data_IF_637162570597
#
_entry.id   IF_637162570597
#
_cell.length_a   1.000
_cell.length_b   1.000
_cell.length_c   1.000
_cell.angle_alpha   90.00
_cell.angle_beta   90.00
_cell.angle_gamma   90.00
#
_symmetry.space_group_name_H-M   'P 1'
#
loop_
_entity.id
_entity.type
_entity.pdbx_description
1 polymer ?
#
# COMPACT_ATOMS: atom_id res chain seq x y z
N UNK A 1 -4.17 24.89 -0.64
CA UNK A 1 -3.89 24.32 -2.41
C UNK A 1 -4.39 25.17 -3.17
N UNK A 2 -3.68 26.12 -3.97
CA UNK A 2 -4.49 26.33 -5.74
C UNK A 2 -4.62 25.29 -6.07
N UNK A 3 -5.68 25.44 -6.71
CA UNK A 3 -6.18 24.21 -8.04
C UNK A 3 -6.39 25.33 -9.44
N UNK A 4 -6.13 24.65 -10.21
CA UNK A 4 -6.60 25.56 -11.65
C UNK A 4 -7.63 25.01 -12.29
N UNK A 5 -8.75 25.80 -12.75
CA UNK A 5 -9.91 25.67 -13.49
C UNK A 5 -9.67 25.32 -15.29
N UNK A 6 -10.14 24.14 -15.73
CA UNK A 6 -10.59 24.17 -17.23
C UNK A 6 -11.23 24.74 -17.59
N UNK A 7 -11.67 25.77 -18.44
CA UNK A 7 -13.16 26.12 -19.00
C UNK A 7 -12.95 25.36 -20.19
N UNK A 8 -14.56 25.14 -20.57
CA UNK A 8 -15.09 24.34 -21.61
C UNK A 8 -16.21 24.61 -21.64
N UNK A 9 -17.04 25.71 -22.70
CA UNK A 9 -18.29 26.22 -22.80
C UNK A 9 -18.47 27.02 -21.55
N UNK A 10 -19.62 26.75 -21.37
CA UNK A 10 -20.24 27.60 -20.41
C UNK A 10 -20.01 26.96 -18.60
N UNK A 11 -18.67 25.89 -18.77
CA UNK A 11 -18.37 24.54 -17.67
C UNK A 11 -17.07 24.82 -17.13
N UNK A 12 -16.93 25.22 -16.07
CA UNK A 12 -15.64 25.25 -14.96
C UNK A 12 -15.63 24.32 -14.27
N UNK A 13 -14.38 23.46 -14.79
CA UNK A 13 -14.04 22.34 -14.26
C UNK A 13 -12.81 22.17 -13.36
N UNK A 14 -12.22 22.06 -12.01
CA UNK A 14 -11.73 22.05 -11.08
C UNK A 14 -11.13 20.38 -10.75
N UNK A 15 -9.99 20.27 -11.25
CA UNK A 15 -9.77 18.26 -11.21
C UNK A 15 -8.39 18.93 -9.86
N UNK A 16 -8.89 17.72 -9.21
CA UNK A 16 -8.31 17.92 -7.50
C UNK A 16 -7.36 15.81 -7.37
N UNK A 17 -6.71 15.69 -6.47
CA UNK A 17 -6.31 14.47 -5.93
C UNK A 17 -6.19 14.15 -4.45
N UNK A 18 -5.97 13.59 -4.18
CA UNK A 18 -5.58 13.32 -2.86
C UNK A 18 -6.19 13.85 -1.59
N UNK A 19 -7.77 13.83 -1.90
CA UNK A 19 -8.60 14.23 -0.76
C UNK A 19 -8.45 13.05 0.55
N UNK A 20 -8.32 12.61 1.79
CA UNK A 20 -8.86 12.04 2.58
C UNK A 20 -10.10 11.55 2.94
N UNK A 21 -10.58 10.68 2.97
CA UNK A 21 -11.80 9.75 3.78
C UNK A 21 -12.70 10.96 4.90
N UNK A 22 -13.89 10.63 4.80
CA UNK A 22 -14.94 11.04 5.99
C UNK A 22 -13.88 12.48 6.48
N UNK A 23 -13.65 13.53 5.60
CA UNK A 23 -12.84 14.91 5.64
C UNK A 23 -13.89 16.02 5.21
N UNK A 24 -13.96 17.14 5.58
CA UNK A 24 -14.50 18.28 5.66
C UNK A 24 -13.61 18.90 4.93
N UNK A 25 -13.87 19.40 3.95
CA UNK A 25 -13.09 20.42 2.71
C UNK A 25 -14.00 21.42 2.44
N UNK A 26 -13.25 22.88 2.88
CA UNK A 26 -14.03 24.51 1.66
C UNK A 26 -13.46 24.43 0.42
N UNK A 27 -14.22 24.43 -0.64
CA UNK A 27 -13.63 24.75 -2.05
C UNK A 27 -14.39 26.60 -2.14
N UNK A 28 -12.87 27.66 -2.31
CA UNK A 28 -13.39 28.66 -2.30
C UNK A 28 -13.14 29.60 -3.50
N UNK A 29 -13.80 29.50 -4.44
CA UNK A 29 -13.58 31.00 -5.57
C UNK A 29 -13.33 32.46 -5.35
N UNK A 30 -12.31 32.70 -5.16
CA UNK A 30 -12.43 34.01 -4.72
C UNK A 30 -13.48 35.14 -6.04
N UNK A 31 -13.79 36.18 -5.19
CA UNK A 31 -14.36 37.11 -6.08
C UNK A 31 -13.88 37.76 -7.31
N UNK A 32 -13.95 38.04 -8.57
CA UNK A 32 -13.01 37.93 -9.71
C UNK A 32 -12.36 36.94 -10.39
N UNK A 33 -12.45 36.00 -9.59
CA UNK A 33 -11.66 34.95 -10.26
C UNK A 33 -12.09 34.66 -11.95
N UNK A 34 -13.38 34.67 -12.07
CA UNK A 34 -14.63 34.05 -13.75
C UNK A 34 -14.99 35.45 -13.63
N UNK A 35 -14.59 35.78 -15.18
CA UNK A 35 -15.45 36.42 -15.76
C UNK A 35 -16.20 36.18 -17.08
N UNK A 36 -17.46 36.32 -17.82
CA UNK A 36 -17.95 36.19 -18.84
C UNK A 36 -17.26 37.05 -20.00
N UNK A 37 -17.76 36.44 -21.29
CA UNK A 37 -16.89 36.64 -22.77
C UNK A 37 -17.21 38.68 -22.68
N UNK A 38 -17.69 39.61 -21.99
CA UNK A 38 -17.59 40.79 -21.80
C UNK A 38 -17.08 41.80 -20.97
N UNK A 39 -16.19 40.79 -19.54
CA UNK A 39 -15.45 40.81 -18.93
C UNK A 39 -16.26 41.41 -17.41
N UNK A 40 -17.73 40.64 -17.58
CA UNK A 40 -18.41 40.85 -16.15
C UNK A 40 -17.93 39.63 -14.89
N UNK A 41 -16.93 40.36 -14.25
CA UNK A 41 -16.38 39.25 -12.81
C UNK A 41 -17.38 38.97 -11.86
N UNK A 42 -17.04 37.66 -11.39
CA UNK A 42 -18.30 37.59 -10.01
C UNK A 42 -17.80 38.49 -9.06
N UNK A 43 -18.63 39.07 -8.19
CA UNK A 43 -18.67 40.17 -7.95
C UNK A 43 -18.74 39.57 -6.04
N UNK A 44 -18.75 38.16 -5.81
CA UNK A 44 -18.60 37.59 -4.46
C UNK A 44 -17.37 36.39 -4.71
N UNK A 45 -17.38 35.77 -3.41
CA UNK A 45 -16.86 34.42 -3.29
C UNK A 45 -17.70 33.73 -3.55
N UNK A 46 -17.54 32.77 -4.66
CA UNK A 46 -18.37 31.43 -4.03
C UNK A 46 -17.31 30.22 -3.23
N UNK A 47 -18.19 30.20 -1.97
CA UNK A 47 -17.56 28.87 -1.06
C UNK A 47 -18.32 27.81 -1.17
N UNK A 48 -18.25 26.56 -1.53
CA UNK A 48 -18.60 25.37 -1.53
C UNK A 48 -18.04 24.57 -0.30
N UNK A 49 -18.76 23.87 0.96
CA UNK A 49 -18.30 23.66 1.92
C UNK A 49 -18.92 21.81 1.22
N UNK A 50 -17.62 20.63 1.69
CA UNK A 50 -18.59 19.34 1.15
C UNK A 50 -17.18 18.51 2.36
N UNK A 51 -17.87 17.25 2.58
CA UNK A 51 -17.64 16.56 3.27
C UNK A 51 -17.28 15.07 2.48
N UNK A 52 -15.88 14.30 2.15
CA UNK A 52 -15.89 13.38 1.74
C UNK A 52 -16.08 11.89 1.93
N UNK A 53 -16.79 10.91 0.97
CA UNK A 53 -17.03 9.61 1.69
C UNK A 53 -16.52 9.38 3.02
N UNK A 54 -16.93 8.16 3.33
CA UNK A 54 -16.41 7.47 4.54
C UNK A 54 -15.68 6.28 3.72
N UNK A 55 -14.40 5.66 4.05
CA UNK A 55 -13.35 4.75 3.83
C UNK A 55 -14.47 3.66 3.66
N UNK A 56 -14.53 2.81 2.69
CA UNK A 56 -15.40 1.03 2.71
C UNK A 56 -15.14 0.61 3.57
N UNK A 57 -15.76 -0.15 4.69
CA UNK A 57 -15.10 -1.15 5.32
C UNK A 57 -14.39 -2.15 4.72
N UNK A 58 -13.20 -2.21 4.95
CA UNK A 58 -13.05 -4.12 4.29
C UNK A 58 -13.69 -5.05 5.27
N UNK A 59 -14.17 -6.23 4.77
CA UNK A 59 -14.59 -7.65 4.93
C UNK A 59 -13.91 -8.76 4.16
N UNK A 60 -14.52 -9.55 5.00
CA UNK A 60 -13.94 -11.02 4.68
C UNK A 60 -14.38 -11.61 3.81
N UNK A 61 -15.70 -11.25 3.23
CA UNK A 61 -16.22 -11.39 1.97
C UNK A 61 -15.54 -11.30 1.08
N UNK A 62 -14.63 -10.25 0.44
CA UNK A 62 -13.32 -9.58 -0.59
C UNK A 62 -12.30 -10.20 -0.32
N UNK A 63 -11.58 -10.65 1.22
CA UNK A 63 -10.51 -10.95 1.32
C UNK A 63 -10.30 -12.50 1.93
N UNK A 64 -9.10 -13.50 1.78
CA UNK A 64 -9.50 -14.54 2.88
C UNK A 64 -8.93 -14.45 4.39
N UNK A 65 -7.48 -13.06 4.17
CA UNK A 65 -6.74 -13.01 5.20
C UNK A 65 -6.55 -11.37 5.14
N UNK A 66 -6.45 -10.88 6.49
CA UNK A 66 -6.34 -9.52 6.16
C UNK A 66 -5.60 -9.24 7.43
N UNK A 67 -3.97 -8.34 7.21
CA UNK A 67 -3.15 -8.06 7.91
C UNK A 67 -3.57 -6.71 8.73
N UNK A 68 -3.60 -6.39 9.48
CA UNK A 68 -3.02 -7.18 11.07
C UNK A 68 -4.18 -7.74 11.81
N UNK A 69 -5.57 -7.67 10.75
CA UNK A 69 -6.59 -7.87 11.59
C UNK A 69 -6.70 -9.65 12.43
N UNK A 70 -6.15 -10.47 11.26
CA UNK A 70 -6.26 -11.58 11.44
C UNK A 70 -5.15 -12.28 11.87
N UNK A 71 -3.99 -11.66 11.94
CA UNK A 71 -2.25 -11.94 12.08
C UNK A 71 -1.42 -10.96 11.17
N UNK A 72 -0.22 -11.44 11.55
CA UNK A 72 0.67 -11.17 10.69
C UNK A 72 0.49 -11.26 9.33
N UNK A 73 2.11 -10.66 8.56
CA UNK A 73 2.06 -10.90 7.28
C UNK A 73 2.52 -12.27 7.15
N UNK A 74 3.38 -13.01 7.92
CA UNK A 74 3.93 -14.34 7.73
C UNK A 74 2.89 -15.45 7.91
N UNK A 75 2.05 -15.02 9.12
CA UNK A 75 0.97 -16.09 9.06
C UNK A 75 -0.59 -16.24 8.38
N UNK A 76 -0.33 -15.08 7.33
CA UNK A 76 -0.86 -15.03 5.94
C UNK A 76 -0.31 -16.08 5.30
N UNK A 77 1.09 -15.71 4.89
CA UNK A 77 1.68 -16.99 3.90
C UNK A 77 1.61 -18.77 4.49
N UNK A 78 1.06 -18.74 5.75
CA UNK A 78 1.28 -19.79 6.15
C UNK A 78 -0.20 -19.88 5.86
N UNK A 79 -1.18 -19.63 6.58
CA UNK A 79 -2.39 -19.86 5.92
C UNK A 79 -2.82 -19.95 4.21
N UNK A 80 -2.49 -19.44 4.14
CA UNK A 80 -2.23 -19.44 2.13
C UNK A 80 -1.44 -21.01 1.83
N UNK A 81 -0.41 -21.43 2.54
CA UNK A 81 0.35 -23.00 2.69
C UNK A 81 -0.89 -24.04 2.90
N UNK A 82 -1.39 -23.79 3.65
CA UNK A 82 -1.81 -24.72 4.54
C UNK A 82 -3.04 -24.95 3.83
N UNK A 83 -4.07 -24.28 2.97
CA UNK A 83 -5.12 -24.32 2.66
C UNK A 83 -5.44 -25.78 1.51
N UNK A 84 -6.59 -26.12 1.96
CA UNK A 84 -6.55 -28.33 1.05
C UNK A 84 -6.50 -27.53 -0.36
N UNK A 85 -7.59 -26.51 -0.85
CA UNK A 85 -7.85 -26.07 -2.37
C UNK A 85 -7.21 -24.95 -2.78
N UNK A 86 -5.68 -25.63 -3.19
CA UNK A 86 -4.96 -24.19 -4.00
C UNK A 86 -5.43 -24.03 -5.21
N UNK A 87 -5.75 -24.52 -5.96
CA UNK A 87 -6.81 -24.02 -7.51
C UNK A 87 -7.15 -22.72 -7.29
N UNK A 88 -7.99 -22.24 -5.74
CA UNK A 88 -8.56 -21.36 -6.14
C UNK A 88 -7.59 -19.83 -5.34
N UNK A 89 -8.43 -18.97 -5.70
CA UNK A 89 -7.30 -17.64 -5.62
C UNK A 89 -7.19 -17.34 -4.03
N UNK A 90 -6.20 -16.83 -3.05
CA UNK A 90 -6.23 -16.96 -1.91
C UNK A 90 -5.84 -14.94 -1.92
N UNK A 91 -6.43 -14.65 -1.24
CA UNK A 91 -6.44 -13.10 -1.54
C UNK A 91 -5.50 -12.53 0.12
N UNK A 92 -4.91 -11.85 0.33
CA UNK A 92 -3.97 -11.19 1.24
C UNK A 92 -4.09 -9.60 1.28
N UNK A 93 -4.85 -8.67 2.31
CA UNK A 93 -5.00 -7.48 1.96
C UNK A 93 -4.41 -7.13 3.18
N UNK A 94 -3.66 -6.61 3.09
CA UNK A 94 -2.31 -5.44 3.75
C UNK A 94 -3.12 -3.79 3.99
N UNK A 95 -3.71 -4.06 5.52
CA UNK A 95 -4.65 -2.85 5.84
C UNK A 95 -3.55 -1.45 5.69
N UNK A 96 -3.36 -0.41 5.50
CA UNK A 96 -2.30 0.49 6.01
C UNK A 96 -1.31 0.25 7.12
N UNK A 97 -0.12 0.64 6.99
CA UNK A 97 0.55 0.42 8.12
C UNK A 97 2.02 0.04 7.76
N UNK A 98 3.19 0.11 8.53
CA UNK A 98 4.38 0.13 8.15
C UNK A 98 4.09 -1.71 9.27
N UNK A 99 4.46 -2.72 8.23
CA UNK A 99 4.76 -3.74 8.81
C UNK A 99 6.33 -4.09 8.91
N UNK A 100 7.32 -4.79 10.04
CA UNK A 100 8.06 -5.08 10.07
C UNK A 100 7.95 -6.89 9.72
N UNK A 101 8.93 -7.46 8.87
CA UNK A 101 8.66 -8.91 8.58
C UNK A 101 9.85 -9.57 10.07
N UNK A 102 9.67 -10.18 10.78
CA UNK A 102 10.71 -10.57 11.66
C UNK A 102 12.01 -11.50 10.92
N UNK A 103 13.08 -11.80 11.12
CA UNK A 103 13.83 -12.67 10.27
C UNK A 103 13.49 -14.11 11.01
N UNK A 104 14.04 -15.22 10.48
CA UNK A 104 13.34 -16.73 10.66
C UNK A 104 14.93 -16.64 11.77
N UNK A 105 14.11 -17.33 13.01
CA UNK A 105 15.52 -17.49 13.32
C UNK A 105 15.97 -19.15 13.55
N UNK A 106 15.24 -19.68 12.84
CA UNK A 106 15.33 -21.55 12.49
C UNK A 106 15.92 -21.50 11.66
N UNK A 107 16.12 -20.90 10.38
CA UNK A 107 16.64 -20.72 8.95
C UNK A 107 17.97 -20.24 9.21
N UNK A 108 19.13 -20.60 9.36
CA UNK A 108 19.91 -19.77 9.25
C UNK A 108 21.28 -19.09 7.85
N UNK A 109 21.52 -17.97 7.89
CA UNK A 109 22.15 -17.67 6.57
C UNK A 109 23.51 -17.84 7.24
N UNK A 110 24.66 -17.80 5.96
CA UNK A 110 26.07 -17.26 6.45
C UNK A 110 26.59 -15.67 5.70
N UNK A 111 26.78 -15.17 6.29
CA UNK A 111 26.92 -13.48 5.42
C UNK A 111 28.41 -13.98 4.74
N UNK A 112 28.81 -12.65 4.00
CA UNK A 112 29.72 -12.51 3.39
C UNK A 112 30.98 -12.22 4.42
N UNK A 113 30.55 -12.29 5.41
CA UNK A 113 31.59 -12.05 6.65
C UNK A 113 32.22 -13.74 7.56
N UNK A 114 31.44 -14.64 7.10
CA UNK A 114 31.06 -15.82 7.39
C UNK A 114 30.68 -16.14 9.02
N UNK A 115 30.08 -15.03 9.05
CA UNK A 115 29.15 -15.25 10.42
C UNK A 115 27.56 -16.04 10.20
N UNK A 116 26.96 -16.41 10.84
CA UNK A 116 25.26 -16.77 10.58
C UNK A 116 24.82 -15.84 11.69
N UNK A 117 23.34 -15.72 10.78
CA UNK A 117 22.31 -14.80 10.92
C UNK A 117 20.86 -15.18 10.85
N UNK A 118 20.13 -14.80 11.31
CA UNK A 118 18.34 -15.03 11.19
C UNK A 118 18.53 -14.93 9.97
N UNK A 119 17.88 -15.69 8.93
CA UNK A 119 17.03 -15.60 7.52
C UNK A 119 16.29 -13.96 7.43
N UNK A 120 16.72 -13.07 6.86
CA UNK A 120 15.82 -11.75 6.93
C UNK A 120 14.59 -12.19 5.42
N UNK A 121 15.15 -12.93 4.54
CA UNK A 121 14.15 -13.26 3.53
C UNK A 121 13.06 -14.34 3.89
N UNK A 122 11.62 -13.95 3.87
CA UNK A 122 10.73 -14.51 3.41
C UNK A 122 10.07 -15.19 2.36
N UNK A 123 9.81 -16.61 1.91
CA UNK A 123 9.89 -17.37 1.27
C UNK A 123 7.88 -17.74 0.98
N UNK A 124 7.87 -17.66 -0.22
CA UNK A 124 6.29 -18.19 -0.67
C UNK A 124 6.63 -19.15 -2.17
N UNK A 125 6.03 -20.22 -1.79
CA UNK A 125 6.08 -21.58 -2.84
C UNK A 125 4.32 -21.80 -2.81
N UNK A 126 3.57 -21.07 -3.02
CA UNK A 126 2.54 -21.33 -2.91
C UNK A 126 1.55 -20.87 -4.37
N UNK A 127 0.87 -21.84 -5.22
CA UNK A 127 0.34 -20.92 -6.20
C UNK A 127 -1.17 -20.26 -5.78
N UNK A 128 -1.55 -19.38 -6.64
CA UNK A 128 -3.06 -18.59 -6.85
C UNK A 128 -3.08 -17.69 -5.73
N UNK A 129 -1.77 -17.14 -4.97
CA UNK A 129 -1.78 -16.06 -4.07
C UNK A 129 -1.72 -14.62 -4.86
N UNK A 130 -2.83 -13.64 -4.10
CA UNK A 130 -2.66 -12.11 -4.48
C UNK A 130 -2.28 -11.11 -3.22
N UNK A 131 -1.44 -10.77 -3.06
CA UNK A 131 -0.65 -9.39 -1.85
C UNK A 131 -1.19 -8.49 -2.61
N UNK A 132 -2.53 -7.76 -1.74
CA UNK A 132 -2.63 -6.65 -1.64
C UNK A 132 -2.33 -5.60 -0.54
N UNK A 133 -2.04 -4.27 -0.89
CA UNK A 133 -1.61 -3.47 -0.27
C UNK A 133 -2.99 -2.39 -0.09
N UNK A 134 -3.45 -2.35 0.64
CA UNK A 134 -4.34 -1.08 0.83
C UNK A 134 -4.48 0.63 0.45
N UNK A 135 -2.32 0.75 0.17
CA UNK A 135 -2.67 1.96 -0.19
C UNK A 135 -0.97 2.05 -0.81
N UNK A 136 -0.96 2.50 -1.98
CA UNK A 136 0.83 2.71 -2.38
C UNK A 136 1.89 3.73 -2.06
N UNK A 137 1.39 4.77 -1.07
CA UNK A 137 2.08 5.51 -0.29
C UNK A 137 2.15 4.95 1.39
N UNK A 138 1.50 4.34 1.81
CA UNK A 138 1.11 4.38 2.68
C UNK A 138 1.03 3.01 3.47
N UNK A 139 1.58 1.61 2.68
CA UNK A 139 0.84 0.64 3.06
C UNK A 139 2.62 -0.15 2.80
N UNK A 140 3.97 -0.63 3.82
CA UNK A 140 4.82 -1.06 3.26
C UNK A 140 5.35 -2.22 4.24
N UNK A 141 5.64 -2.86 3.71
CA UNK A 141 6.41 -4.34 4.20
C UNK A 141 8.03 -4.46 4.05
N UNK A 142 8.49 -4.33 5.54
CA UNK A 142 10.28 -4.44 5.31
C UNK A 142 10.62 -5.99 6.01
N UNK A 143 11.67 -6.08 6.14
CA UNK A 143 12.36 -7.00 6.76
C UNK A 143 13.20 -6.59 8.02
N UNK A 144 13.23 -7.29 8.64
CA UNK A 144 14.35 -6.97 9.38
C UNK A 144 15.96 -7.44 9.39
N UNK A 145 16.53 -6.71 8.59
CA UNK A 145 17.95 -6.63 8.59
C UNK A 145 18.65 -6.48 9.38
N UNK A 146 19.82 -7.15 10.06
CA UNK A 146 20.42 -6.29 10.87
C UNK A 146 21.09 -4.82 10.85
N UNK A 147 20.80 -3.98 11.85
CA UNK A 147 20.60 -2.27 11.88
C UNK A 147 22.40 -2.24 11.93
N UNK A 148 23.60 -3.02 12.03
CA UNK A 148 24.29 -2.07 12.14
C UNK A 148 25.10 -2.32 10.38
N UNK A 149 25.28 -1.00 9.88
CA UNK A 149 25.73 -0.58 8.54
C UNK A 149 26.88 -2.05 7.83
N UNK A 150 27.11 -2.60 8.52
CA UNK A 150 28.09 -4.06 8.22
C UNK A 150 27.22 -5.38 7.96
N UNK A 151 26.55 -5.04 8.68
CA UNK A 151 25.52 -6.69 8.96
C UNK A 151 24.41 -6.19 7.41
N UNK A 152 24.26 -5.24 6.95
CA UNK A 152 23.14 -5.30 6.04
C UNK A 152 23.58 -5.40 4.73
N UNK A 153 24.75 -5.40 4.53
CA UNK A 153 25.73 -5.14 3.43
C UNK A 153 26.58 -7.06 2.97
N UNK A 154 26.80 -7.37 4.45
CA UNK A 154 26.88 -9.34 3.98
C UNK A 154 25.88 -10.29 3.86
N UNK A 155 24.62 -9.66 4.00
CA UNK A 155 23.42 -10.16 4.13
C UNK A 155 22.72 -9.99 2.50
N UNK A 156 22.96 -8.76 1.97
CA UNK A 156 22.83 -7.68 0.55
C UNK A 156 23.59 -9.01 0.10
N UNK A 157 25.01 -8.46 -0.32
CA UNK A 157 26.04 -8.92 -1.00
C UNK A 157 25.60 -10.32 -1.27
N UNK A 158 25.20 -11.12 -0.82
CA UNK A 158 24.58 -12.86 -0.99
C UNK A 158 23.22 -13.30 -1.39
N UNK A 159 22.46 -11.90 -1.86
CA UNK A 159 21.20 -12.15 -1.94
C UNK A 159 20.65 -12.42 -1.24
N UNK A 160 20.31 -12.19 0.23
CA UNK A 160 19.95 -12.42 1.14
C UNK A 160 18.84 -10.93 1.64
N UNK A 161 18.57 -10.23 1.04
CA UNK A 161 17.64 -9.11 1.60
C UNK A 161 16.64 -8.70 1.48
N UNK A 162 15.79 -9.80 0.81
CA UNK A 162 14.72 -9.37 0.15
C UNK A 162 13.84 -9.98 0.88
N UNK A 163 12.69 -9.08 1.00
CA UNK A 163 11.06 -8.97 1.78
C UNK A 163 10.59 -10.43 1.48
N UNK A 164 10.28 -10.62 0.07
CA UNK A 164 9.58 -11.93 -0.29
C UNK A 164 10.13 -12.29 -1.38
N UNK A 165 10.98 -13.65 -1.53
CA UNK A 165 11.15 -14.33 -2.37
C UNK A 165 10.34 -15.33 -2.64
N UNK A 166 9.67 -15.42 -4.45
CA UNK A 166 8.49 -16.18 -4.51
C UNK A 166 9.57 -17.70 -5.59
N UNK A 167 9.12 -18.78 -4.89
CA UNK A 167 9.64 -19.84 -5.20
C UNK A 167 9.21 -20.41 -6.36
N UNK A 168 9.54 -21.54 -7.19
CA UNK A 168 8.94 -21.95 -8.24
C UNK A 168 7.65 -22.61 -8.05
N UNK A 169 6.96 -22.86 -7.38
CA UNK A 169 5.43 -23.09 -6.90
C UNK A 169 5.07 -22.04 -6.65
N UNK A 170 5.17 -20.98 -6.41
CA UNK A 170 4.48 -19.42 -6.34
C UNK A 170 4.22 -19.51 -7.72
N UNK A 171 3.05 -19.89 -8.87
CA UNK A 171 2.69 -19.46 -9.63
C UNK A 171 1.64 -19.22 -9.76
N UNK A 172 0.66 -18.30 -10.42
CA UNK A 172 -0.51 -17.37 -10.56
C UNK A 172 -0.07 -16.48 -9.67
N UNK A 173 0.78 -15.75 -9.22
CA UNK A 173 0.47 -15.28 -7.93
C UNK A 173 1.30 -13.35 -8.25
N UNK A 174 0.20 -12.85 -7.62
CA UNK A 174 0.64 -11.01 -7.67
C UNK A 174 0.20 -10.25 -6.57
#
# INVERSE_FOLDING_TARGET
AKIEGTVSGKTITFAYKGLNYATAYTFTLAAGSVADLTDNATDQAIVLNFTTKTKPAVTKALYDFIVPTDGDFKAALDAAAKRTDTSKRFRIFIKQGDYKIPADEKSKVTGSDGKSYANPTTYMNTPNVSIIGESMDNTSLTNTIPNSGQSANVLEGIGKGDVLCLQKGATNTY
#
